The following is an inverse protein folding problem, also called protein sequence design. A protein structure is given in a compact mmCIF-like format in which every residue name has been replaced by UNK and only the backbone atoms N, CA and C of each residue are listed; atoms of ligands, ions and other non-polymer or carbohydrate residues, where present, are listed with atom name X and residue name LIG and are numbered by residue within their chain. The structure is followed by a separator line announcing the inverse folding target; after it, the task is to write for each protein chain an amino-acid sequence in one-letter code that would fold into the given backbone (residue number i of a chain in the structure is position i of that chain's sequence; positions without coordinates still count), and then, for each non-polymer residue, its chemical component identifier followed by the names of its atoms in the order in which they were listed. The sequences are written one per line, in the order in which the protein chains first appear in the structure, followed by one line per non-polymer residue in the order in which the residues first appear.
data_IF_486478537940
#
_entry.id   IF_486478537940
#
_cell.length_a   1.000
_cell.length_b   1.000
_cell.length_c   1.000
_cell.angle_alpha   90.00
_cell.angle_beta   90.00
_cell.angle_gamma   90.00
#
_symmetry.space_group_name_H-M   'P 1'
#
loop_
_entity.id
_entity.type
_entity.pdbx_description
1 polymer ?
#
# COMPACT_ATOMS: atom_id res chain seq x y z
N UNK A 1 3.50 14.07 -0.83
CA UNK A 1 3.00 13.38 -2.23
C UNK A 1 4.03 13.73 -3.64
N UNK A 2 4.24 15.47 -3.21
CA UNK A 2 5.19 16.02 -4.29
C UNK A 2 6.49 15.42 -4.49
N UNK A 3 7.54 15.24 -3.19
CA UNK A 3 8.70 14.81 -2.51
C UNK A 3 8.94 13.13 -3.56
N UNK A 4 7.91 12.20 -3.25
CA UNK A 4 7.96 11.25 -3.31
C UNK A 4 7.98 10.88 -5.25
N UNK A 5 6.60 12.21 -5.99
CA UNK A 5 7.43 11.87 -7.74
C UNK A 5 8.00 12.61 -7.81
N UNK A 6 9.24 13.82 -7.36
CA UNK A 6 10.33 14.04 -7.57
C UNK A 6 11.59 12.62 -7.68
N UNK A 7 11.61 12.04 -6.35
CA UNK A 7 12.33 10.82 -6.57
C UNK A 7 12.33 9.87 -7.43
N UNK A 8 10.59 9.54 -7.89
CA UNK A 8 10.19 8.32 -8.71
C UNK A 8 10.72 8.78 -10.24
N UNK A 9 10.68 10.34 -10.65
CA UNK A 9 11.09 10.86 -11.65
C UNK A 9 12.51 10.82 -12.29
N UNK A 10 13.31 10.87 -11.02
CA UNK A 10 14.85 10.48 -11.12
C UNK A 10 15.34 9.23 -10.80
N UNK A 11 14.76 8.24 -10.72
CA UNK A 11 14.35 7.07 -10.84
C UNK A 11 13.91 6.21 -12.31
N UNK A 12 13.85 7.57 -13.31
CA UNK A 12 12.92 7.17 -14.59
C UNK A 12 11.87 5.56 -14.56
N UNK A 13 11.51 5.19 -13.34
CA UNK A 13 10.20 4.08 -13.27
C UNK A 13 8.76 4.65 -13.70
N UNK A 14 8.14 4.55 -15.13
CA UNK A 14 7.24 5.34 -15.20
C UNK A 14 6.08 5.02 -14.77
N UNK A 15 6.11 3.84 -14.13
CA UNK A 15 5.43 2.57 -13.58
C UNK A 15 4.68 3.42 -12.29
N UNK A 16 6.05 3.64 -11.21
CA UNK A 16 5.92 4.52 -9.97
C UNK A 16 5.21 6.50 -10.31
N UNK A 17 5.53 6.50 -11.54
CA UNK A 17 4.60 8.15 -11.93
C UNK A 17 3.39 8.06 -11.97
N UNK A 18 3.34 6.86 -12.74
CA UNK A 18 1.63 6.37 -13.38
C UNK A 18 0.91 6.55 -12.03
N UNK A 19 1.40 5.58 -11.11
CA UNK A 19 0.66 4.91 -9.92
C UNK A 19 0.44 6.51 -8.82
N UNK A 20 0.85 6.79 -8.52
CA UNK A 20 1.33 8.15 -7.69
C UNK A 20 0.81 9.26 -8.20
N UNK A 21 0.51 9.60 -9.42
CA UNK A 21 -0.11 10.60 -10.22
C UNK A 21 -1.66 10.23 -10.59
N UNK A 22 -1.99 8.94 -10.47
CA UNK A 22 -3.05 8.23 -10.90
C UNK A 22 -3.85 8.33 -9.92
N UNK A 23 -3.12 7.83 -8.43
CA UNK A 23 -3.95 8.05 -7.04
C UNK A 23 -4.13 9.45 -6.37
N UNK A 24 -3.16 10.20 -6.97
CA UNK A 24 -3.76 11.44 -6.89
C UNK A 24 -4.51 12.36 -7.48
N UNK A 25 -4.52 11.84 -8.85
CA UNK A 25 -6.01 12.63 -9.56
C UNK A 25 -6.97 11.43 -8.89
N UNK A 26 -6.88 10.50 -8.77
CA UNK A 26 -8.22 9.65 -8.15
C UNK A 26 -8.93 10.13 -6.92
N UNK A 27 -7.79 10.27 -5.76
CA UNK A 27 -8.03 11.36 -4.56
C UNK A 27 -8.84 12.67 -4.71
N UNK A 28 -8.42 13.30 -5.53
CA UNK A 28 -8.72 14.36 -6.00
C UNK A 28 -10.21 14.43 -6.42
N UNK A 29 -10.46 13.36 -7.25
CA UNK A 29 -11.65 12.65 -8.58
C UNK A 29 -12.79 12.67 -7.29
N UNK A 30 -12.27 11.96 -6.45
CA UNK A 30 -13.17 11.53 -5.27
C UNK A 30 -14.07 12.42 -4.14
N UNK A 31 -12.75 13.02 -3.68
CA UNK A 31 -12.76 14.47 -2.84
C UNK A 31 -13.52 15.66 -3.55
N UNK A 32 -13.64 15.24 -4.81
CA UNK A 32 -15.01 16.31 -5.65
C UNK A 32 -16.69 15.75 -6.16
N UNK A 33 -16.66 14.55 -5.99
CA UNK A 33 -17.47 13.71 -6.13
C UNK A 33 -18.46 13.37 -5.04
N UNK A 34 -19.40 13.54 -5.14
CA UNK A 34 -20.63 13.08 -3.54
C UNK A 34 -20.77 11.64 -4.67
N UNK A 35 -20.00 10.77 -3.88
CA UNK A 35 -20.35 9.06 -4.44
C UNK A 35 -21.63 8.76 -3.52
N UNK A 36 -22.74 8.17 -4.05
CA UNK A 36 -24.01 8.09 -3.29
C UNK A 36 -23.47 6.68 -2.39
N UNK A 37 -23.96 6.89 -1.14
CA UNK A 37 -23.78 5.71 -0.40
C UNK A 37 -24.16 4.44 -1.31
N UNK A 38 -23.32 3.28 -0.85
CA UNK A 38 -23.65 2.08 -1.47
C UNK A 38 -22.89 0.67 -0.80
N UNK A 39 -23.93 -0.14 -0.72
CA UNK A 39 -23.44 -1.10 0.21
C UNK A 39 -21.94 -1.99 -0.32
N UNK A 40 -21.25 -2.32 0.76
CA UNK A 40 -20.21 -3.19 0.49
C UNK A 40 -20.89 -4.53 -0.08
N UNK A 41 -19.68 -5.07 -0.71
CA UNK A 41 -19.91 -6.93 -1.55
C UNK A 41 -20.12 -7.61 -0.56
N UNK A 42 -21.10 -8.51 -0.63
CA UNK A 42 -21.48 -9.98 0.55
C UNK A 42 -20.55 -10.64 0.63
N UNK A 43 -19.44 -10.61 -0.52
CA UNK A 43 -18.52 -11.79 0.21
C UNK A 43 -17.67 -10.97 1.29
N UNK A 44 -17.27 -10.10 1.27
CA UNK A 44 -16.46 -8.87 2.17
C UNK A 44 -16.54 -9.67 3.83
N UNK A 45 -17.85 -9.88 3.70
CA UNK A 45 -18.62 -10.61 5.44
C UNK A 45 -18.02 -12.10 5.45
N UNK A 46 -17.70 -12.84 4.28
CA UNK A 46 -17.46 -13.96 4.45
C UNK A 46 -16.07 -14.25 5.30
N UNK A 47 -16.38 -14.70 6.62
CA UNK A 47 -15.14 -15.33 7.60
C UNK A 47 -13.85 -15.99 7.10
N UNK A 48 -13.91 -16.44 5.94
CA UNK A 48 -12.80 -17.16 5.10
C UNK A 48 -12.50 -16.37 4.04
N UNK A 49 -12.86 -15.63 3.46
CA UNK A 49 -12.59 -14.60 2.66
C UNK A 49 -11.06 -13.65 2.42
N UNK A 50 -10.96 -13.28 3.62
CA UNK A 50 -9.84 -12.90 3.87
C UNK A 50 -8.59 -13.40 3.63
N UNK A 51 -8.49 -14.74 4.62
CA UNK A 51 -7.47 -15.54 4.63
C UNK A 51 -7.24 -16.74 3.67
N UNK A 52 -8.37 -16.91 3.01
CA UNK A 52 -8.08 -17.44 1.52
C UNK A 52 -7.01 -16.55 0.48
N UNK A 53 -8.09 -15.39 0.64
CA UNK A 53 -7.37 -14.32 -0.34
C UNK A 53 -5.57 -13.97 -0.08
N UNK A 54 -5.38 -14.03 1.55
CA UNK A 54 -3.92 -13.77 1.75
C UNK A 54 -3.13 -14.68 1.39
N UNK A 55 -3.42 -16.23 1.59
CA UNK A 55 -2.93 -17.19 1.71
C UNK A 55 -2.72 -17.60 0.28
N UNK A 56 -3.55 -17.04 -0.90
CA UNK A 56 -3.18 -17.40 -2.67
C UNK A 56 -2.53 -16.54 -3.00
N UNK A 57 -2.76 -15.11 -2.21
CA UNK A 57 -1.17 -13.79 -2.68
C UNK A 57 0.06 -14.46 -1.61
N UNK A 58 0.12 -15.29 -0.98
CA UNK A 58 1.01 -15.48 0.14
C UNK A 58 1.42 -16.39 -0.75
N UNK A 59 1.11 -17.48 -1.25
CA UNK A 59 1.87 -18.86 -2.11
C UNK A 59 2.34 -17.97 -3.43
N UNK A 60 1.64 -17.16 -4.22
CA UNK A 60 2.19 -16.82 -5.35
C UNK A 60 2.97 -16.19 -5.50
N UNK A 61 3.12 -15.38 -4.17
CA UNK A 61 4.44 -14.55 -3.70
C UNK A 61 5.32 -15.88 -3.40
N UNK A 62 5.66 -17.04 -2.64
CA UNK A 62 6.32 -18.09 -1.96
C UNK A 62 6.84 -18.56 -3.55
N UNK A 63 6.15 -18.89 -4.59
CA UNK A 63 6.56 -19.81 -5.35
C UNK A 63 7.43 -19.09 -6.62
N UNK A 64 6.70 -17.79 -6.80
CA UNK A 64 6.93 -17.18 -8.16
C UNK A 64 8.74 -16.18 -7.44
N UNK A 65 10.07 -15.85 -8.53
CA UNK A 65 10.84 -14.73 -8.27
C UNK A 65 10.22 -13.50 -8.10
N UNK A 66 10.62 -12.85 -6.92
CA UNK A 66 10.47 -11.21 -6.56
C UNK A 66 9.92 -10.44 -7.36
N UNK A 67 10.76 -10.43 -8.61
CA UNK A 67 10.48 -9.68 -9.98
C UNK A 67 9.59 -10.60 -10.64
N UNK A 68 8.84 -11.19 -10.83
CA UNK A 68 8.40 -11.81 -11.53
C UNK A 68 7.34 -10.99 -12.18
N UNK A 69 6.68 -10.87 -13.50
CA UNK A 69 5.02 -10.52 -13.66
C UNK A 69 4.18 -11.49 -12.72
N UNK A 70 4.71 -12.31 -12.73
CA UNK A 70 3.05 -12.92 -11.55
C UNK A 70 2.61 -12.16 -10.72
N UNK A 71 3.78 -11.78 -9.67
CA UNK A 71 3.84 -10.92 -8.62
C UNK A 71 3.46 -9.90 -8.51
N UNK A 72 3.81 -9.19 -9.28
CA UNK A 72 3.21 -7.58 -9.93
C UNK A 72 2.23 -7.71 -10.60
N UNK A 73 1.51 -8.76 -11.32
CA UNK A 73 -0.07 -9.47 -11.28
C UNK A 73 -1.03 -9.02 -10.36
N UNK A 74 -0.37 -9.66 -9.55
CA UNK A 74 -0.90 -9.92 -7.91
C UNK A 74 -1.59 -9.13 -7.78
N UNK A 75 -0.36 -8.15 -6.93
CA UNK A 75 -0.15 -7.50 -6.51
C UNK A 75 -1.42 -6.43 -6.95
N UNK A 76 -1.33 -6.10 -8.42
CA UNK A 76 -1.84 -4.93 -8.90
C UNK A 76 -3.29 -5.53 -8.98
N UNK A 77 -3.42 -7.01 -8.82
CA UNK A 77 -5.20 -7.22 -8.96
C UNK A 77 -5.74 -6.90 -7.36
N UNK A 78 -5.00 -7.48 -6.32
CA UNK A 78 -5.39 -6.64 -5.14
C UNK A 78 -5.31 -5.63 -5.05
N UNK A 79 -4.45 -4.75 -5.37
CA UNK A 79 -4.61 -2.96 -5.44
C UNK A 79 -6.16 -2.70 -5.91
N UNK A 80 -5.95 -3.22 -7.07
CA UNK A 80 -7.32 -3.22 -7.58
C UNK A 80 -8.97 -3.43 -7.26
N UNK A 81 -8.88 -4.47 -6.99
CA UNK A 81 -9.98 -4.98 -5.95
C UNK A 81 -10.33 -4.05 -4.65
N UNK A 82 -9.00 -4.04 -4.23
CA UNK A 82 -9.13 -3.17 -3.48
C UNK A 82 -9.95 -1.77 -3.13
N UNK A 83 -9.25 -1.20 -4.18
CA UNK A 83 -9.67 0.23 -4.44
C UNK A 83 -11.02 0.64 -5.14
N UNK A 84 -11.53 -0.88 -5.98
CA UNK A 84 -12.96 -1.11 -6.51
C UNK A 84 -13.66 -1.12 -5.01
N UNK A 85 -13.62 -2.05 -4.30
CA UNK A 85 -14.26 -2.22 -2.95
C UNK A 85 -14.54 -0.67 -2.48
N UNK A 86 -13.42 -0.35 -2.00
CA UNK A 86 -13.38 1.39 -1.39
C UNK A 86 -14.27 1.86 -2.59
N UNK A 87 -14.06 2.52 -3.81
CA UNK A 87 -14.88 3.68 -4.39
C UNK A 87 -16.65 2.72 -4.23
N UNK A 88 -16.53 1.55 -4.10
CA UNK A 88 -17.87 1.18 -3.87
C UNK A 88 -18.66 1.14 -2.47
N UNK A 89 -18.16 1.06 -1.67
CA UNK A 89 -18.26 1.52 -0.28
C UNK A 89 -19.32 2.56 0.00
N UNK A 90 -18.55 3.36 -0.64
CA UNK A 90 -19.40 5.08 -0.61
C UNK A 90 -19.34 5.67 0.57
N UNK A 91 -19.75 6.61 0.79
CA UNK A 91 -19.62 7.47 1.80
C UNK A 91 -19.91 6.89 3.27
N UNK A 92 -19.38 5.81 3.39
CA UNK A 92 -20.04 4.85 4.77
C UNK A 92 -19.05 5.15 6.09
N UNK A 93 -18.78 6.17 6.64
CA UNK A 93 -18.71 6.37 8.11
C UNK A 93 -18.03 7.52 7.87
N UNK A 94 -17.86 8.68 9.30
CA UNK A 94 -16.79 9.40 9.82
C UNK A 94 -15.64 8.79 9.81
N UNK A 95 -15.05 9.14 8.64
CA UNK A 95 -13.15 9.23 8.48
C UNK A 95 -13.26 9.42 10.47
N UNK A 96 -12.63 8.22 11.24
CA UNK A 96 -12.14 8.43 12.73
C UNK A 96 -11.09 9.25 12.74
N UNK A 97 -12.03 10.45 13.13
CA UNK A 97 -10.92 11.88 13.63
C UNK A 97 -9.58 11.26 14.61
N UNK A 98 -8.85 10.78 13.97
CA UNK A 98 -7.23 10.24 15.23
C UNK A 98 -7.60 11.94 16.17
N UNK A 99 -7.43 11.81 17.51
CA UNK A 99 -7.11 12.26 18.28
C UNK A 99 -5.90 12.63 17.52
N UNK A 100 -5.87 14.44 17.24
CA UNK A 100 -5.00 15.11 16.43
C UNK A 100 -3.58 14.98 17.45
N UNK A 101 -3.64 14.79 18.90
CA UNK A 101 -2.68 15.08 19.78
C UNK A 101 -1.79 13.56 19.71
N UNK A 102 -2.67 12.14 19.23
CA UNK A 102 -1.77 11.19 18.69
C UNK A 102 -1.02 10.88 17.72
N UNK A 103 -1.92 11.55 16.46
CA UNK A 103 -1.06 11.68 15.27
C UNK A 103 0.24 12.00 14.87
N UNK A 104 0.84 12.85 15.68
CA UNK A 104 2.36 13.10 15.87
C UNK A 104 3.08 12.25 15.87
N UNK A 105 2.54 11.44 17.07
CA UNK A 105 3.51 9.90 17.42
C UNK A 105 3.71 8.82 16.28
N UNK A 106 2.95 9.07 15.56
CA UNK A 106 3.22 8.73 13.94
C UNK A 106 3.38 8.68 12.69
N UNK A 107 3.15 10.24 12.52
CA UNK A 107 3.61 10.91 11.46
C UNK A 107 5.07 11.91 11.74
N UNK A 108 5.36 11.87 12.96
CA UNK A 108 6.71 12.63 13.54
C UNK A 108 7.87 11.34 13.10
N UNK A 109 7.87 10.29 13.22
CA UNK A 109 8.82 9.19 12.80
C UNK A 109 9.01 8.82 11.45
N UNK A 110 7.60 8.52 11.09
CA UNK A 110 7.20 8.49 9.72
C UNK A 110 7.53 9.53 8.68
N UNK A 111 7.59 10.71 8.93
CA UNK A 111 8.35 11.74 7.88
C UNK A 111 9.98 11.71 8.54
N UNK A 112 10.36 11.92 9.25
CA UNK A 112 11.54 11.62 9.63
C UNK A 112 12.26 10.26 9.19
N UNK A 113 11.28 9.27 9.07
CA UNK A 113 12.01 8.15 8.16
C UNK A 113 12.37 7.92 6.90
N UNK A 114 10.80 8.99 5.98
CA UNK A 114 10.91 9.29 4.93
C UNK A 114 12.08 10.50 4.57
N UNK A 115 12.24 11.53 5.43
CA UNK A 115 13.55 12.37 5.54
C UNK A 115 15.00 11.84 5.25
N UNK A 116 15.13 11.02 6.42
CA UNK A 116 16.22 9.74 6.39
C UNK A 116 16.67 9.49 5.04
N UNK A 117 15.77 8.08 4.60
CA UNK A 117 15.85 7.89 3.43
C UNK A 117 15.82 8.49 2.08
N UNK A 118 15.62 10.06 1.88
CA UNK A 118 15.93 11.06 1.25
C UNK A 118 17.46 11.45 1.03
N UNK A 119 17.52 11.59 2.25
CA UNK A 119 18.69 12.21 2.84
C UNK A 119 19.91 11.11 2.11
N UNK A 120 19.83 10.09 2.56
CA UNK A 120 20.95 8.73 2.17
C UNK A 120 20.52 8.69 0.51
N UNK A 121 19.52 8.50 0.13
CA UNK A 121 19.25 8.17 -1.44
C UNK A 121 19.87 9.48 -1.92
N UNK A 122 19.84 10.68 -1.77
CA UNK A 122 20.58 11.66 -2.07
C UNK A 122 21.86 11.87 -2.33
N UNK A 123 22.75 10.98 -0.92
CA UNK A 123 24.02 11.04 -0.83
C UNK A 123 24.78 10.33 -2.09
N UNK A 124 23.78 9.13 -2.29
CA UNK A 124 24.22 8.20 -3.30
C UNK A 124 24.88 8.65 -4.64
N UNK A 125 25.79 8.16 -5.19
CA UNK A 125 26.58 8.63 -5.97
C UNK A 125 25.91 7.66 -7.33
N UNK A 126 24.93 7.02 -7.14
CA UNK A 126 24.14 6.57 -8.71
C UNK A 126 22.48 5.93 -7.86
N UNK A 127 21.61 6.37 -8.18
CA UNK A 127 20.47 6.57 -7.51
C UNK A 127 19.57 4.80 -7.58
N UNK A 128 20.04 3.97 -9.02
CA UNK A 128 20.11 2.77 -9.05
C UNK A 128 20.67 1.78 -8.59
N UNK A 129 22.08 2.16 -7.77
CA UNK A 129 23.38 1.31 -7.32
C UNK A 129 22.85 1.30 -5.73
N UNK A 130 22.97 0.72 -5.07
CA UNK A 130 23.25 0.41 -3.70
C UNK A 130 24.81 0.58 -3.21
N UNK A 131 24.64 1.83 -2.17
CA UNK A 131 25.89 2.25 -1.63
C UNK A 131 25.53 1.80 -0.41
N UNK A 132 26.61 1.05 0.38
CA UNK A 132 27.05 0.71 1.62
C UNK A 132 26.99 1.76 2.76
N UNK A 133 27.98 3.22 2.45
CA UNK A 133 28.22 4.01 3.25
C UNK A 133 26.72 4.97 3.22
N UNK A 134 25.80 4.61 2.77
CA UNK A 134 24.45 5.19 2.28
C UNK A 134 23.75 3.97 2.39
N UNK A 135 22.84 3.77 3.38
CA UNK A 135 22.09 2.61 3.47
C UNK A 135 20.88 2.85 3.74
N UNK A 136 19.97 2.93 2.08
CA UNK A 136 18.80 3.06 2.33
C UNK A 136 17.41 1.90 3.18
N UNK A 137 16.24 2.36 3.68
CA UNK A 137 15.71 1.15 3.81
C UNK A 137 15.59 0.43 3.05
N UNK A 138 15.47 0.37 1.62
CA UNK A 138 14.94 -0.56 0.57
C UNK A 138 16.39 -1.60 1.17
N UNK A 139 17.54 -0.97 1.27
CA UNK A 139 18.90 -1.72 1.06
C UNK A 139 19.09 -2.65 2.40
N UNK A 140 18.16 -2.61 3.34
CA UNK A 140 18.26 -2.69 4.70
C UNK A 140 17.36 -4.48 4.48
N UNK A 141 15.70 -3.81 4.22
CA UNK A 141 14.64 -5.05 4.00
C UNK A 141 15.13 -5.93 2.88
N UNK A 142 15.59 -5.15 1.70
CA UNK A 142 15.65 -6.48 0.61
C UNK A 142 16.40 -7.84 0.64
N UNK A 143 17.79 -7.86 1.47
CA UNK A 143 17.87 -9.04 2.10
C UNK A 143 17.17 -10.03 2.74
N UNK A 144 15.94 -9.13 3.41
CA UNK A 144 15.29 -9.58 4.13
C UNK A 144 14.41 -10.36 3.66
N UNK A 145 13.69 -10.16 2.67
CA UNK A 145 12.64 -9.81 1.41
C UNK A 145 13.11 -11.01 0.49
N UNK A 146 14.73 -11.43 0.33
CA UNK A 146 15.05 -12.40 -0.17
C UNK A 146 15.04 -14.01 0.32
N UNK A 147 14.76 -13.72 1.20
CA UNK A 147 13.84 -14.83 2.24
C UNK A 147 12.81 -15.21 1.87
N UNK A 148 12.41 -16.27 1.16
CA UNK A 148 10.84 -17.05 0.91
C UNK A 148 10.50 -16.61 1.99
N UNK A 149 10.44 -17.70 3.23
CA UNK A 149 9.43 -17.79 3.98
C UNK A 149 8.89 -16.45 4.73
N UNK A 150 9.93 -15.35 5.12
CA UNK A 150 9.89 -14.09 5.36
C UNK A 150 8.92 -13.53 4.56
N UNK A 151 9.25 -13.29 3.11
CA UNK A 151 8.50 -12.62 2.06
C UNK A 151 6.45 -13.45 2.23
N UNK A 152 6.41 -14.34 2.13
CA UNK A 152 5.17 -15.47 2.34
C UNK A 152 4.39 -14.44 4.28
N UNK A 153 5.56 -14.54 4.85
CA UNK A 153 5.11 -14.11 5.90
C UNK A 153 4.36 -12.42 6.21
N UNK A 154 5.43 -11.77 5.73
CA UNK A 154 5.19 -10.14 5.17
C UNK A 154 3.83 -10.19 4.61
N UNK A 155 3.93 -10.77 3.24
CA UNK A 155 2.62 -10.87 2.05
C UNK A 155 1.22 -11.14 2.60
N UNK A 156 1.26 -12.17 3.34
CA UNK A 156 -0.20 -12.49 4.41
C UNK A 156 -0.77 -11.85 5.40
N UNK A 157 0.55 -11.47 6.21
CA UNK A 157 0.35 -10.09 7.42
C UNK A 157 -0.27 -8.98 6.42
N UNK A 158 -0.10 -8.66 5.79
CA UNK A 158 0.12 -7.45 4.89
C UNK A 158 -1.63 -7.36 4.04
N UNK A 159 -1.35 -8.83 3.25
CA UNK A 159 -3.24 -9.01 2.52
C UNK A 159 -4.42 -9.20 3.93
N UNK A 160 -4.01 -9.66 5.03
CA UNK A 160 -4.93 -10.05 6.36
C UNK A 160 -4.95 -8.33 6.67
N UNK A 161 -3.89 -7.22 6.82
CA UNK A 161 -4.11 -6.18 6.94
C UNK A 161 -5.10 -5.36 6.44
N UNK A 162 -4.67 -5.38 5.31
CA UNK A 162 -5.53 -4.31 4.09
C UNK A 162 -6.95 -5.48 4.29
N UNK A 163 -7.38 -6.49 4.54
CA UNK A 163 -8.66 -7.41 4.50
C UNK A 163 -9.42 -7.08 5.55
N UNK A 164 -8.77 -6.68 6.70
CA UNK A 164 -9.33 -6.07 8.61
C UNK A 164 -9.58 -4.56 7.66
N UNK A 165 -9.15 -4.23 6.93
CA UNK A 165 -9.44 -2.85 7.36
C UNK A 165 -11.04 -2.29 6.12
N UNK A 166 -10.68 -3.21 4.91
CA UNK A 166 -11.71 -3.35 4.04
C UNK A 166 -13.27 -3.90 4.73
N UNK A 167 -12.73 -5.13 5.59
CA UNK A 167 -13.93 -4.92 6.46
C UNK A 167 -14.55 -4.41 7.44
N UNK A 168 -13.59 -3.62 8.31
CA UNK A 168 -14.12 -2.62 8.99
C UNK A 168 -14.66 -1.01 8.15
N UNK A 169 -14.26 -0.65 7.10
CA UNK A 169 -14.74 0.46 5.94
C UNK A 169 -16.37 -0.18 5.85
N UNK A 170 -16.42 -1.85 5.31
CA UNK A 170 -17.76 -2.11 5.11
C UNK A 170 -19.03 -2.04 6.47
N UNK A 171 -18.42 -2.93 7.45
CA UNK A 171 -19.32 -2.66 8.65
C UNK A 171 -19.32 -1.48 9.41
N UNK A 172 -18.65 -0.30 9.28
CA UNK A 172 -19.15 0.62 9.11
C UNK A 172 -20.63 1.53 7.80
N UNK A 173 -20.35 1.22 6.87
CA UNK A 173 -21.35 1.90 5.63
C UNK A 173 -23.03 0.91 6.10
N UNK A 174 -22.35 -0.15 6.94
CA UNK A 174 -23.97 -1.31 7.11
C UNK A 174 -24.51 -0.91 8.66
N UNK A 175 -24.11 0.33 9.11
CA UNK A 175 -24.42 1.28 10.53
C UNK A 175 -25.72 2.08 10.38
N UNK A 176 -25.55 2.38 9.11
CA UNK A 176 -26.52 3.67 8.41
C UNK A 176 -27.84 2.91 8.33
#
# INVERSE_FOLDING_TARGET
MLGAAVVHVARANAVDVAVFLGTAVLMLVVLRRDLPPRTPPRWLSGRWAGPVAASVVGLVVAVQPRASVAVQLTLAVVGLVGLVVVLRAGEGAPVPRLPTARAWVWTVPLLAGCLLELADLLSQPDAQTDNPDHPTLSTLVDPLLEGRPIRVVVAVCWALAGWVLLRALAERGSRR
#
